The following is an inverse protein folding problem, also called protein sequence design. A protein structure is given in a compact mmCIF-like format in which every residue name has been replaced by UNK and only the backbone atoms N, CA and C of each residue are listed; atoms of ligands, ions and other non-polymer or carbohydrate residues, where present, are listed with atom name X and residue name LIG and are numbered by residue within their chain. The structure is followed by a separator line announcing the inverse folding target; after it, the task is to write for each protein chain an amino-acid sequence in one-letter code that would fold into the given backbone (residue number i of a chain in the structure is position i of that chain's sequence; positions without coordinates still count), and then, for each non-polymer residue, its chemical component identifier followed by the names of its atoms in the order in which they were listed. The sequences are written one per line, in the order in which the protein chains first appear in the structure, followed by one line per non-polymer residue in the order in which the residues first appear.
data_IF_850211616366
#
_entry.id   IF_850211616366
#
_cell.length_a   1.000
_cell.length_b   1.000
_cell.length_c   1.000
_cell.angle_alpha   90.00
_cell.angle_beta   90.00
_cell.angle_gamma   90.00
#
_symmetry.space_group_name_H-M   'P 1'
#
loop_
_entity.id
_entity.type
_entity.pdbx_description
1 polymer ?
#
# COMPACT_ATOMS: atom_id res chain seq x y z
N UNK A 1 -1.96 30.69 -5.56
CA UNK A 1 -0.62 30.33 -6.69
C UNK A 1 0.74 30.02 -5.41
N UNK A 2 0.75 30.92 -4.46
CA UNK A 2 1.84 30.28 -3.55
C UNK A 2 1.61 29.06 -2.73
N UNK A 3 0.46 28.88 -2.04
CA UNK A 3 0.06 27.41 -1.46
C UNK A 3 0.06 26.52 -2.45
N UNK A 4 -0.14 26.64 -4.21
CA UNK A 4 -0.35 25.58 -4.93
C UNK A 4 1.40 24.98 -4.81
N UNK A 5 2.24 25.85 -5.14
CA UNK A 5 3.58 25.54 -5.21
C UNK A 5 4.30 24.79 -4.17
N UNK A 6 4.22 25.02 -2.92
CA UNK A 6 4.84 24.64 -2.03
C UNK A 6 3.96 23.14 -1.45
N UNK A 7 2.73 23.14 -1.71
CA UNK A 7 1.75 21.84 -1.76
C UNK A 7 2.86 20.78 -2.93
N UNK A 8 2.83 21.22 -4.18
CA UNK A 8 3.88 20.46 -4.65
C UNK A 8 4.92 20.04 -4.90
N UNK A 9 6.05 20.92 -4.17
CA UNK A 9 7.24 20.67 -3.57
C UNK A 9 7.20 19.95 -2.50
N UNK A 10 6.42 19.80 -1.50
CA UNK A 10 6.10 18.85 -0.17
C UNK A 10 5.87 17.71 -1.02
N UNK A 11 4.91 17.40 -2.04
CA UNK A 11 4.74 15.86 -2.46
C UNK A 11 5.48 15.53 -2.85
N UNK A 12 6.40 16.37 -3.79
CA UNK A 12 7.52 15.50 -4.66
C UNK A 12 8.83 15.10 -2.99
N UNK A 13 8.69 15.84 -2.38
CA UNK A 13 9.79 15.81 -1.62
C UNK A 13 9.46 14.33 -0.83
N UNK A 14 8.03 13.99 -0.69
CA UNK A 14 7.27 13.12 0.33
C UNK A 14 7.49 11.41 -1.19
N UNK A 15 7.64 11.78 -2.20
CA UNK A 15 7.74 10.89 -3.56
C UNK A 15 9.13 10.57 -3.31
N UNK A 16 9.75 11.57 -3.35
CA UNK A 16 11.24 11.16 -3.33
C UNK A 16 11.93 10.26 -2.06
N UNK A 17 11.35 10.82 -1.04
CA UNK A 17 11.49 9.88 0.21
C UNK A 17 10.98 8.05 0.40
N UNK A 18 9.72 8.23 -0.78
CA UNK A 18 9.40 6.97 -0.76
C UNK A 18 9.93 5.73 -1.66
N UNK A 19 10.76 6.72 -2.92
CA UNK A 19 11.39 6.22 -3.66
C UNK A 19 12.67 5.89 -3.46
N UNK A 20 13.07 6.23 -2.44
CA UNK A 20 14.63 5.97 -1.61
C UNK A 20 14.01 5.05 -0.76
N UNK A 21 13.23 4.93 0.05
CA UNK A 21 12.78 4.06 1.01
C UNK A 21 12.59 2.54 0.23
N UNK A 22 11.81 2.29 -0.89
CA UNK A 22 11.69 1.56 -1.66
C UNK A 22 13.17 1.04 -2.06
N UNK A 23 14.12 1.80 -2.86
CA UNK A 23 15.32 1.38 -3.17
C UNK A 23 16.16 0.64 -1.64
N UNK A 24 16.16 1.48 -0.69
CA UNK A 24 17.16 1.11 0.39
C UNK A 24 16.54 -0.34 1.35
N UNK A 25 15.49 -0.16 1.17
CA UNK A 25 14.75 -1.42 1.85
C UNK A 25 13.92 -2.59 1.14
N UNK A 26 13.81 -2.72 -0.35
CA UNK A 26 13.45 -3.89 -0.97
C UNK A 26 15.05 -4.71 -1.09
N UNK A 27 14.96 -6.10 -1.15
CA UNK A 27 16.24 -6.50 -1.53
C UNK A 27 16.68 -6.47 -2.74
N UNK A 28 18.04 -6.37 -3.21
CA UNK A 28 18.50 -6.43 -4.42
C UNK A 28 18.36 -7.09 -5.91
N UNK A 29 17.97 -7.01 -6.99
CA UNK A 29 17.15 -7.64 -7.91
C UNK A 29 18.42 -9.05 -7.89
N UNK A 30 19.45 -8.99 -7.19
CA UNK A 30 20.67 -9.80 -7.61
C UNK A 30 20.46 -11.25 -6.51
N UNK A 31 19.41 -10.77 -5.59
CA UNK A 31 19.35 -11.96 -4.11
C UNK A 31 18.91 -12.96 -5.01
N UNK A 32 18.89 -14.12 -4.29
CA UNK A 32 18.17 -15.11 -4.69
C UNK A 32 17.31 -15.40 -3.92
N UNK A 33 16.18 -16.21 -4.77
CA UNK A 33 15.72 -16.42 -6.24
C UNK A 33 15.86 -14.94 -7.29
N UNK A 34 17.23 -14.92 -7.78
CA UNK A 34 17.47 -13.40 -8.41
C UNK A 34 16.11 -13.12 -9.41
N UNK A 35 15.45 -13.86 -10.08
CA UNK A 35 14.35 -13.86 -11.02
C UNK A 35 12.93 -13.20 -10.10
N UNK A 36 12.85 -13.66 -8.86
CA UNK A 36 11.48 -12.93 -7.95
C UNK A 36 11.75 -12.04 -7.43
N UNK A 37 13.19 -11.43 -6.87
CA UNK A 37 13.80 -10.45 -6.71
C UNK A 37 13.86 -9.18 -7.64
N UNK A 38 13.93 -9.73 -8.99
CA UNK A 38 13.80 -8.84 -10.23
C UNK A 38 12.08 -8.13 -10.38
N UNK A 39 11.79 -9.28 -10.55
CA UNK A 39 9.89 -9.40 -10.74
C UNK A 39 9.05 -8.08 -9.37
N UNK A 40 9.81 -8.33 -8.49
CA UNK A 40 9.10 -7.49 -7.35
C UNK A 40 9.96 -6.10 -7.56
N UNK A 41 11.24 -6.37 -7.46
CA UNK A 41 11.93 -4.60 -8.21
C UNK A 41 10.51 -4.26 -9.51
N UNK A 42 10.47 -4.37 -10.37
CA UNK A 42 10.49 -4.38 -11.57
C UNK A 42 9.06 -3.49 -11.36
N UNK A 43 7.81 -4.15 -10.61
CA UNK A 43 6.67 -3.80 -9.89
C UNK A 43 6.51 -2.80 -9.09
N UNK A 44 7.39 -2.70 -8.15
CA UNK A 44 7.93 -1.56 -7.61
C UNK A 44 8.52 -0.09 -7.73
N UNK A 45 9.11 -0.65 -8.81
CA UNK A 45 10.07 0.74 -9.72
C UNK A 45 8.91 0.85 -11.00
N UNK A 46 7.93 0.46 -11.44
CA UNK A 46 7.10 1.16 -12.59
C UNK A 46 6.57 2.87 -12.39
N UNK A 47 6.87 3.15 -11.25
CA UNK A 47 6.63 4.82 -10.53
C UNK A 47 5.38 4.93 -10.08
N UNK A 48 4.69 5.79 -10.34
CA UNK A 48 3.37 6.10 -9.52
C UNK A 48 3.40 7.30 -9.11
N UNK A 49 2.29 8.12 -8.31
CA UNK A 49 2.17 9.19 -7.58
C UNK A 49 2.73 9.09 -6.69
N UNK A 50 2.63 7.85 -5.74
CA UNK A 50 2.75 7.67 -3.84
C UNK A 50 2.53 8.56 -3.39
N UNK A 51 1.00 8.38 -3.47
CA UNK A 51 -0.33 9.30 -2.98
C UNK A 51 0.16 8.53 -1.59
N UNK A 52 -0.36 7.57 -1.31
CA UNK A 52 -0.17 6.36 -0.03
C UNK A 52 0.88 6.89 0.86
N UNK A 53 2.51 7.00 0.60
CA UNK A 53 3.59 6.85 1.14
C UNK A 53 3.52 8.33 1.83
N UNK A 54 2.88 9.42 0.68
CA UNK A 54 2.94 10.91 0.80
C UNK A 54 1.95 11.57 1.91
N UNK A 55 0.54 10.19 1.68
CA UNK A 55 -0.43 10.48 2.83
C UNK A 55 0.21 10.40 4.43
N UNK A 56 0.96 9.04 4.39
CA UNK A 56 1.64 8.67 5.78
C UNK A 56 2.69 9.91 6.14
N UNK A 57 3.45 9.83 5.14
CA UNK A 57 4.25 11.23 5.78
C UNK A 57 4.23 12.37 6.21
N UNK A 58 2.84 12.78 5.46
CA UNK A 58 2.51 14.24 6.11
C UNK A 58 1.36 13.78 7.28
N UNK A 59 0.98 12.92 7.41
CA UNK A 59 -0.07 12.54 8.85
C UNK A 59 1.29 12.26 9.67
N UNK A 60 2.46 11.62 9.66
CA UNK A 60 3.37 11.68 10.51
C UNK A 60 4.18 13.39 11.06
N UNK A 61 4.44 14.19 10.25
CA UNK A 61 4.47 15.34 9.76
C UNK A 61 3.96 15.97 11.18
N UNK A 62 2.65 15.91 10.90
CA UNK A 62 1.63 16.33 11.50
C UNK A 62 1.42 16.03 12.92
N UNK A 63 2.04 14.96 12.90
CA UNK A 63 2.25 14.31 14.92
C UNK A 63 3.60 14.60 15.55
N UNK A 64 4.19 15.10 14.71
CA UNK A 64 5.65 14.76 15.03
C UNK A 64 6.37 13.87 15.65
N UNK A 65 6.18 12.76 14.63
CA UNK A 65 6.25 11.43 14.80
C UNK A 65 8.17 10.94 15.72
N UNK A 66 8.02 10.42 16.73
CA UNK A 66 9.68 9.97 17.01
C UNK A 66 10.04 9.21 16.33
N UNK A 67 8.94 7.86 15.64
CA UNK A 67 9.88 7.14 14.83
C UNK A 67 9.90 7.26 13.17
N UNK A 68 10.63 6.77 12.60
CA UNK A 68 10.66 6.90 11.42
C UNK A 68 9.70 5.80 10.37
N UNK A 69 9.00 7.16 9.91
CA UNK A 69 7.77 6.41 9.20
C UNK A 69 7.94 5.74 7.86
N UNK A 70 8.85 5.47 7.27
CA UNK A 70 9.74 4.79 5.76
C UNK A 70 9.89 3.74 5.82
N UNK A 71 9.52 3.15 6.39
CA UNK A 71 9.65 1.34 6.41
C UNK A 71 7.84 0.77 6.12
N UNK A 72 7.21 1.98 6.91
CA UNK A 72 5.45 1.64 6.92
C UNK A 72 5.15 1.84 5.83
N UNK A 73 5.73 3.48 5.43
CA UNK A 73 4.79 4.00 3.73
C UNK A 73 5.66 2.87 2.50
N UNK A 74 6.72 2.33 2.46
CA UNK A 74 7.22 1.15 1.74
C UNK A 74 6.67 -0.41 1.94
N UNK A 75 6.04 -0.77 2.97
CA UNK A 75 5.12 -1.70 3.56
C UNK A 75 3.74 -1.31 3.00
N UNK A 76 3.13 -0.36 3.05
CA UNK A 76 2.32 0.24 2.24
C UNK A 76 2.47 -0.18 1.13
N UNK A 77 3.14 0.61 0.01
CA UNK A 77 3.32 0.34 -1.29
C UNK A 77 3.27 -0.99 -2.06
N UNK A 78 4.54 -2.09 -0.85
CA UNK A 78 4.46 -3.31 -1.31
C UNK A 78 3.03 -3.96 -0.84
N UNK A 79 2.38 -3.72 -0.34
CA UNK A 79 0.78 -4.45 -0.17
C UNK A 79 0.34 -3.78 -1.25
N UNK A 80 0.18 -2.58 -2.10
CA UNK A 80 -0.09 -1.74 -3.32
C UNK A 80 -0.39 -2.68 -4.52
N UNK A 81 1.14 -2.85 -4.36
CA UNK A 81 2.05 -3.34 -5.48
C UNK A 81 1.39 -4.96 -5.94
N UNK A 82 1.47 -5.57 -4.35
CA UNK A 82 0.73 -6.83 -5.05
C UNK A 82 -0.45 -7.07 -5.38
N UNK A 83 -1.30 -6.19 -4.71
CA UNK A 83 -2.70 -6.23 -5.99
C UNK A 83 -2.84 -6.06 -6.79
N UNK A 84 -1.87 -4.90 -7.91
CA UNK A 84 -2.08 -4.71 -8.71
C UNK A 84 -1.14 -5.68 -9.83
N UNK A 85 0.19 -6.23 -8.95
CA UNK A 85 0.40 -7.16 -9.93
C UNK A 85 -0.39 -8.72 -9.88
N UNK A 86 -1.50 -9.30 -9.12
CA UNK A 86 -2.48 -10.34 -8.79
C UNK A 86 -3.61 -9.68 -10.05
N UNK A 87 -4.00 -8.36 -9.21
CA UNK A 87 -5.25 -7.68 -10.96
C UNK A 87 -4.81 -7.79 -11.98
N UNK A 88 -3.54 -7.63 -12.87
CA UNK A 88 -2.98 -7.67 -13.76
C UNK A 88 -2.95 -9.07 -14.58
N UNK A 89 -3.29 -10.15 -13.60
CA UNK A 89 -3.12 -11.67 -13.98
C UNK A 89 -4.17 -11.90 -15.04
N UNK A 90 -4.02 -12.87 -16.36
CA UNK A 90 -5.17 -13.54 -16.95
C UNK A 90 -6.20 -14.16 -16.13
N UNK A 91 -6.01 -14.53 -15.14
CA UNK A 91 -7.66 -15.10 -14.49
C UNK A 91 -7.82 -13.66 -13.95
N UNK A 92 -7.86 -12.66 -13.49
CA UNK A 92 -8.26 -11.40 -12.70
C UNK A 92 -8.82 -10.59 -14.11
N UNK A 93 -8.22 -9.34 -14.95
CA UNK A 93 -8.15 -8.67 -15.46
C UNK A 93 -7.51 -8.45 -16.66
N UNK A 94 -6.76 -9.70 -17.01
CA UNK A 94 -5.62 -9.94 -18.16
C UNK A 94 -5.37 -8.23 -18.74
N UNK A 95 -4.20 -7.75 -17.96
CA UNK A 95 -3.58 -6.64 -18.39
C UNK A 95 -2.68 -6.72 -18.79
N UNK A 96 -2.26 -6.45 -20.28
CA UNK A 96 -1.01 -6.16 -20.81
C UNK A 96 0.19 -5.44 -20.52
N UNK A 97 -0.61 -4.47 -19.58
CA UNK A 97 0.35 -3.31 -19.74
C UNK A 97 -0.05 -2.46 -18.27
N UNK A 98 0.51 -2.03 -17.20
CA UNK A 98 0.18 -1.51 -16.29
C UNK A 98 1.39 0.28 -16.28
N UNK A 99 0.66 1.07 -16.32
CA UNK A 99 1.07 2.30 -16.15
C UNK A 99 2.19 2.89 -17.48
N UNK A 100 1.42 2.29 -18.69
CA UNK A 100 2.31 1.83 -20.46
C UNK A 100 3.78 1.23 -20.25
N UNK A 101 3.89 0.15 -19.18
CA UNK A 101 5.00 -0.69 -19.24
C UNK A 101 4.46 -2.02 -18.98
N UNK A 102 4.89 -3.19 -19.94
CA UNK A 102 4.53 -4.63 -19.70
C UNK A 102 3.76 -4.88 -18.05
N UNK A 103 2.85 -6.26 -17.58
CA UNK A 103 2.32 -6.31 -16.90
C UNK A 103 3.50 -7.07 -16.39
N UNK A 104 3.96 -7.73 -15.26
CA UNK A 104 4.72 -8.50 -14.50
C UNK A 104 4.23 -9.71 -15.10
N UNK A 105 3.37 -10.44 -15.26
CA UNK A 105 3.24 -11.06 -16.01
C UNK A 105 3.59 -11.73 -17.54
N UNK A 106 3.74 -10.73 -18.23
CA UNK A 106 4.12 -10.60 -19.41
C UNK A 106 5.60 -10.07 -19.68
N UNK A 107 6.18 -9.74 -18.68
CA UNK A 107 7.59 -9.12 -18.49
C UNK A 107 8.29 -10.47 -18.08
N UNK A 108 8.16 -11.32 -17.13
CA UNK A 108 8.49 -12.11 -16.84
C UNK A 108 7.58 -13.69 -17.45
N UNK A 109 6.84 -14.28 -16.33
CA UNK A 109 5.87 -14.90 -16.52
C UNK A 109 4.30 -15.16 -15.20
N UNK A 110 3.68 -16.11 -15.67
CA UNK A 110 2.50 -16.09 -14.85
C UNK A 110 3.15 -16.39 -13.66
N UNK A 111 3.56 -17.67 -13.27
CA UNK A 111 3.99 -17.90 -12.28
C UNK A 111 5.09 -17.28 -11.46
N UNK A 112 5.53 -16.34 -12.20
CA UNK A 112 6.40 -15.33 -11.49
C UNK A 112 5.58 -14.59 -10.77
N UNK A 113 4.80 -13.49 -11.42
CA UNK A 113 4.04 -13.14 -11.71
C UNK A 113 3.01 -13.23 -9.61
N UNK A 114 2.85 -14.49 -9.63
CA UNK A 114 1.54 -14.95 -8.17
C UNK A 114 2.54 -14.65 -7.64
N UNK A 115 4.20 -15.23 -7.68
CA UNK A 115 5.15 -15.53 -6.71
C UNK A 115 5.20 -14.21 -6.06
N UNK A 116 5.47 -13.35 -7.14
CA UNK A 116 6.04 -11.94 -6.65
C UNK A 116 5.27 -10.98 -5.89
N UNK A 117 3.78 -11.37 -6.21
CA UNK A 117 3.09 -10.91 -5.61
C UNK A 117 2.85 -11.06 -4.09
N UNK A 118 2.80 -12.34 -4.18
CA UNK A 118 2.49 -12.95 -2.55
C UNK A 118 4.46 -12.48 -1.89
N UNK A 119 4.92 -12.50 -2.51
CA UNK A 119 6.16 -12.09 -1.53
C UNK A 119 6.01 -10.74 -1.58
N UNK A 120 5.65 -9.78 -1.94
CA UNK A 120 5.64 -8.62 -1.71
C UNK A 120 4.87 -8.46 -0.75
N UNK A 121 3.34 -8.83 -0.81
CA UNK A 121 2.72 -9.12 0.73
C UNK A 121 3.13 -9.64 2.00
N UNK A 122 3.73 -10.44 1.61
CA UNK A 122 4.84 -10.89 3.32
C UNK A 122 5.45 -10.36 3.29
N UNK A 123 6.55 -9.60 2.64
CA UNK A 123 7.54 -8.69 2.56
C UNK A 123 6.80 -7.88 3.12
N UNK A 124 5.83 -7.06 3.39
CA UNK A 124 4.81 -5.76 3.82
C UNK A 124 5.62 -5.76 5.60
N UNK A 125 4.52 -7.53 5.70
CA UNK A 125 4.73 -7.91 7.12
C UNK A 125 6.11 -7.52 7.76
N UNK A 126 6.99 -8.98 7.04
CA UNK A 126 8.43 -8.92 6.98
C UNK A 126 8.93 -7.57 7.66
N UNK A 127 9.01 -6.21 6.84
CA UNK A 127 9.58 -5.16 6.99
C UNK A 127 8.57 -4.52 7.91
N UNK A 128 7.62 -4.15 8.16
CA UNK A 128 6.96 -3.76 9.77
C UNK A 128 7.44 -3.97 11.37
N UNK A 129 7.76 -6.05 11.24
CA UNK A 129 8.26 -6.33 12.15
C UNK A 129 9.65 -6.04 12.28
N UNK A 130 10.32 -6.07 11.43
CA UNK A 130 12.11 -6.01 11.41
C UNK A 130 12.46 -4.44 11.83
N UNK A 131 11.93 -3.70 10.85
CA UNK A 131 12.42 -2.52 11.37
C UNK A 131 11.27 -1.76 12.53
N UNK A 132 10.43 -1.83 13.17
CA UNK A 132 9.73 -1.48 14.57
C UNK A 132 10.05 -2.78 15.32
N UNK A 133 10.99 -3.21 15.41
CA UNK A 133 11.48 -4.74 16.04
C UNK A 133 11.53 -4.54 18.26
N UNK A 134 12.54 -3.15 17.64
CA UNK A 134 12.51 -1.93 19.05
C UNK A 134 11.41 -1.56 19.51
N UNK A 135 10.34 -1.43 18.88
CA UNK A 135 9.24 -0.49 18.94
C UNK A 135 7.80 -1.71 19.23
N UNK A 136 8.16 -2.57 20.41
CA UNK A 136 6.99 -3.68 19.81
C UNK A 136 5.30 -3.51 19.75
N UNK A 137 5.18 -2.74 20.70
CA UNK A 137 3.42 -1.70 20.59
C UNK A 137 3.24 -1.47 19.49
N UNK A 138 4.12 -0.33 18.40
CA UNK A 138 4.01 0.12 17.53
C UNK A 138 4.21 -1.10 16.70
N UNK A 139 5.19 -1.93 16.26
CA UNK A 139 5.16 -2.96 15.12
C UNK A 139 3.69 -3.88 15.20
N UNK A 140 3.46 -4.00 16.16
CA UNK A 140 2.30 -4.80 16.44
C UNK A 140 1.14 -4.09 16.22
N UNK A 141 0.88 -2.99 15.99
CA UNK A 141 -0.37 -1.79 15.69
C UNK A 141 -0.45 -1.92 14.12
N UNK A 142 0.66 -2.00 13.72
CA UNK A 142 1.76 -1.61 12.18
C UNK A 142 0.59 -2.46 12.00
N UNK A 143 1.01 -3.48 11.83
CA UNK A 143 0.76 -5.32 11.38
C UNK A 143 -0.66 -5.83 11.83
N UNK A 144 -1.52 -5.33 12.74
CA UNK A 144 -2.76 -5.83 12.90
C UNK A 144 -3.39 -4.56 11.92
N UNK A 145 -3.42 -3.51 12.28
CA UNK A 145 -4.21 -2.74 11.08
C UNK A 145 -3.75 -3.17 9.79
N UNK A 146 -2.42 -2.79 9.21
CA UNK A 146 -2.43 -3.56 7.68
C UNK A 146 -3.12 -5.17 7.69
N UNK A 147 -2.92 -6.03 8.46
CA UNK A 147 -3.82 -7.04 8.24
C UNK A 147 -5.05 -7.13 8.10
N UNK A 148 -5.75 -6.19 9.19
CA UNK A 148 -7.31 -6.16 8.76
C UNK A 148 -7.49 -5.49 7.53
N UNK A 149 -6.99 -4.28 7.03
CA UNK A 149 -7.43 -3.80 5.92
C UNK A 149 -6.88 -4.60 4.43
N UNK A 150 -6.28 -5.44 4.81
CA UNK A 150 -5.59 -6.37 3.62
C UNK A 150 -6.63 -7.81 2.91
N UNK A 151 -7.41 -8.11 4.54
CA UNK A 151 -7.53 -9.57 5.14
C UNK A 151 -8.89 -9.67 4.19
N UNK A 152 -9.28 -10.82 4.18
CA UNK A 152 -10.23 -11.63 3.53
C UNK A 152 -11.77 -10.96 3.56
N UNK A 153 -12.20 -10.26 4.73
CA UNK A 153 -13.28 -9.21 4.78
C UNK A 153 -13.39 -7.55 4.67
N UNK A 154 -12.49 -7.71 3.95
CA UNK A 154 -11.96 -6.58 3.39
C UNK A 154 -11.17 -6.03 2.02
N UNK A 155 -10.14 -5.73 1.92
CA UNK A 155 -9.25 -5.96 0.24
C UNK A 155 -9.15 -7.02 -0.12
N UNK A 156 -8.96 -7.97 -0.07
CA UNK A 156 -8.95 -9.61 -0.68
C UNK A 156 -10.75 -9.74 -0.76
N UNK A 157 -11.46 -9.82 -0.02
CA UNK A 157 -13.52 -9.77 -0.02
C UNK A 157 -13.62 -9.21 -1.02
N UNK A 158 -13.35 -7.63 -0.58
CA UNK A 158 -14.05 -6.90 -1.77
C UNK A 158 -13.30 -6.91 -3.57
N UNK A 159 -12.08 -7.89 -3.85
CA UNK A 159 -11.63 -8.10 -4.72
C UNK A 159 -12.33 -8.86 -5.34
N UNK A 160 -12.82 -10.43 -3.90
CA UNK A 160 -13.76 -11.73 -5.14
C UNK A 160 -15.11 -11.14 -5.25
N UNK A 161 -15.62 -9.79 -4.59
CA UNK A 161 -16.84 -9.77 -4.96
C UNK A 161 -17.15 -8.72 -6.27
N UNK A 162 -15.96 -8.17 -6.25
CA UNK A 162 -15.80 -7.73 -7.85
C UNK A 162 -15.76 -8.52 -8.98
N UNK A 163 -15.47 -9.82 -8.57
CA UNK A 163 -15.27 -10.94 -10.00
C UNK A 163 -16.72 -11.08 -9.64
N UNK A 164 -16.84 -11.75 -8.66
CA UNK A 164 -18.43 -12.22 -8.16
C UNK A 164 -19.54 -11.25 -9.46
N UNK A 165 -19.86 -10.13 -9.49
CA UNK A 165 -20.63 -8.99 -9.92
C UNK A 165 -20.19 -8.93 -11.12
N UNK A 166 -19.02 -9.17 -11.51
CA UNK A 166 -18.73 -8.51 -12.80
C UNK A 166 -20.01 -9.08 -14.00
N UNK A 167 -20.23 -7.99 -14.91
CA UNK A 167 -21.49 -7.95 -16.19
C UNK A 167 -22.88 -8.13 -15.22
N UNK A 168 -23.27 -7.89 -14.03
CA UNK A 168 -24.19 -8.53 -13.43
C UNK A 168 -24.69 -6.55 -13.16
N UNK A 169 -26.20 -6.15 -13.22
CA UNK A 169 -26.81 -5.54 -12.60
C UNK A 169 -26.69 -5.18 -11.39
N UNK A 170 -26.29 -4.31 -10.34
CA UNK A 170 -26.40 -3.81 -9.14
C UNK A 170 -27.62 -3.84 -8.70
N UNK A 171 -28.09 -4.02 -7.80
CA UNK A 171 -29.55 -3.35 -7.25
C UNK A 171 -28.31 -2.69 -5.96
N UNK A 172 -29.33 -1.57 -5.83
CA UNK A 172 -29.35 -0.74 -4.72
C UNK A 172 -28.41 -1.34 -3.29
N UNK A 173 -29.39 -1.83 -3.02
CA UNK A 173 -28.54 -2.64 -1.26
C UNK A 173 -27.43 -3.51 -1.55
N UNK A 174 -27.29 -4.15 -2.61
CA UNK A 174 -25.83 -4.67 -2.96
C UNK A 174 -24.74 -3.90 -3.48
N UNK A 175 -25.38 -2.73 -3.52
CA UNK A 175 -24.45 -1.82 -4.11
C UNK A 175 -24.12 -0.85 -3.01
N UNK A 176 -24.97 -0.98 -1.78
CA UNK A 176 -24.81 0.03 -0.46
C UNK A 176 -23.86 -1.38 0.40
N UNK A 177 -23.82 -2.45 0.47
CA UNK A 177 -23.28 -3.60 1.01
C UNK A 177 -21.67 -2.94 0.50
N UNK A 178 -21.70 -3.23 -0.81
CA UNK A 178 -20.40 -3.73 -1.54
C UNK A 178 -19.64 -1.91 -1.45
N UNK A 179 -20.10 -0.75 -1.62
CA UNK A 179 -19.32 0.40 -0.91
C UNK A 179 -18.90 0.59 0.55
N UNK A 180 -19.36 -0.51 1.47
CA UNK A 180 -19.79 -0.60 2.36
C UNK A 180 -18.23 -1.55 2.77
N UNK A 181 -18.27 -2.80 2.08
CA UNK A 181 -16.93 -4.08 1.96
C UNK A 181 -15.82 -3.13 1.64
N UNK A 182 -16.07 -2.45 0.00
CA UNK A 182 -15.16 -1.97 -0.65
C UNK A 182 -15.08 -0.26 -0.23
N UNK A 183 -14.65 0.44 1.52
CA UNK A 183 -14.35 1.42 1.26
C UNK A 183 -13.09 1.49 0.36
N UNK A 184 -13.34 1.94 -0.99
CA UNK A 184 -12.23 1.96 -2.35
C UNK A 184 -11.04 1.85 -1.76
N UNK A 185 -9.84 1.23 -2.43
CA UNK A 185 -9.06 0.55 -1.86
C UNK A 185 -7.82 0.97 -0.83
N UNK A 186 -8.81 0.48 0.37
CA UNK A 186 -8.50 0.74 2.12
C UNK A 186 -7.76 0.03 2.33
N UNK A 187 -6.04 0.34 2.30
CA UNK A 187 -5.05 0.11 3.02
C UNK A 187 -5.87 1.22 4.20
N UNK A 188 -5.30 1.11 5.51
CA UNK A 188 -6.06 1.74 6.73
C UNK A 188 -5.68 2.92 6.25
N UNK A 189 -6.49 4.31 6.54
CA UNK A 189 -5.84 5.67 5.85
C UNK A 189 -4.52 5.99 6.24
N UNK A 190 -3.74 6.50 5.42
CA UNK A 190 -2.17 6.39 5.39
C UNK A 190 -2.30 7.80 7.24
N UNK A 191 -3.24 8.43 7.53
CA UNK A 191 -3.39 9.14 8.63
C UNK A 191 -3.45 8.48 9.90
N UNK A 192 -4.53 7.03 9.54
CA UNK A 192 -3.90 6.61 10.48
C UNK A 192 -3.04 6.08 11.37
N UNK A 193 -2.16 5.90 10.22
CA UNK A 193 -0.69 4.90 10.73
C UNK A 193 0.16 6.16 10.94
N UNK A 194 0.31 7.49 10.00
CA UNK A 194 1.33 8.70 11.02
C UNK A 194 0.40 8.91 12.52
N UNK A 195 -0.48 8.41 12.76
CA UNK A 195 -0.88 8.70 14.29
C UNK A 195 -0.22 7.68 15.17
N UNK A 196 -0.10 6.75 14.68
CA UNK A 196 0.33 5.85 14.98
C UNK A 196 1.67 5.46 15.98
N UNK A 197 2.46 6.62 14.97
CA UNK A 197 4.07 7.36 15.02
C UNK A 197 4.05 7.95 16.31
N UNK A 198 3.12 8.41 16.96
CA UNK A 198 3.29 9.73 18.00
C UNK A 198 3.16 8.71 19.95
N UNK A 199 4.29 9.14 20.41
CA UNK A 199 4.10 8.84 21.58
C UNK A 199 3.44 9.72 22.54
N UNK A 200 2.49 9.46 23.33
CA UNK A 200 1.48 9.85 24.48
C UNK A 200 1.39 11.37 24.11
N UNK A 201 -0.31 10.81 23.33
CA UNK A 201 -1.18 12.01 23.67
C UNK A 201 -2.86 11.32 23.58
N UNK A 202 -3.11 11.04 24.50
CA UNK A 202 -4.40 10.66 24.41
C UNK A 202 -6.07 11.71 24.00
N UNK A 203 -5.52 12.50 23.59
CA UNK A 203 -6.59 13.78 23.65
C UNK A 203 -6.90 14.22 22.47
N UNK A 204 -6.69 13.79 20.86
CA UNK A 204 -7.18 14.63 20.04
C UNK A 204 -7.26 13.15 18.69
N UNK A 205 -8.11 12.30 19.17
CA UNK A 205 -8.29 10.54 18.51
C UNK A 205 -9.73 11.91 17.32
N UNK A 206 -10.44 12.73 17.63
CA UNK A 206 -11.27 13.39 16.86
C UNK A 206 -10.92 13.94 15.21
N UNK A 207 -9.80 14.33 15.47
CA UNK A 207 -9.37 14.94 13.86
C UNK A 207 -9.35 13.88 12.64
N UNK A 208 -8.89 13.26 12.90
CA UNK A 208 -8.32 12.23 12.05
C UNK A 208 -9.49 11.35 11.38
N UNK A 209 -10.65 11.65 12.26
CA UNK A 209 -12.10 11.18 11.51
C UNK A 209 -12.71 11.96 10.68
N UNK A 210 -12.52 12.83 10.39
CA UNK A 210 -12.78 14.06 9.46
C UNK A 210 -11.79 13.80 8.09
N UNK A 211 -10.64 13.59 8.11
CA UNK A 211 -9.68 12.98 6.79
C UNK A 211 -10.20 12.20 6.07
N UNK A 212 -10.74 11.41 6.73
CA UNK A 212 -11.17 9.56 6.31
C UNK A 212 -12.04 9.97 5.57
N UNK A 213 -12.81 11.20 4.76
CA UNK A 213 -14.47 10.66 4.43
C UNK A 213 -13.26 12.02 2.87
N UNK A 214 -12.87 12.20 2.46
CA UNK A 214 -12.10 12.35 1.35
C UNK A 214 -10.62 11.88 0.66
#
# INVERSE_FOLDING_TARGET
MIVSIALKEKLEAYRNRAESGIDQLLPSAETRPAKLHAAMRYSMEVGGKRIRPALLFAASDLFASEADPTAAAVAIECLHTYTLIHDDLPSIDDSDLRRGRPSCHVQFDEATAVLAGDALLTYAFQLLAREYGDLPSLATRLITELADASGSERLIGGQQEDIENEGKPLDADTYATFTKIKPRPSLPPPSRWGSLFRSRARHRYNICKTLAII
#
